data_IF_835568757998
#
_entry.id   IF_835568757998
#
_cell.length_a   1.000
_cell.length_b   1.000
_cell.length_c   1.000
_cell.angle_alpha   90.00
_cell.angle_beta   90.00
_cell.angle_gamma   90.00
#
_symmetry.space_group_name_H-M   'P 1'
#
loop_
_entity.id
_entity.type
_entity.pdbx_description
1 polymer ?
#
# COMPACT_ATOMS: atom_id res chain seq x y z
N UNK A 1 -7.44 -25.30 19.59
CA UNK A 1 -7.50 -24.40 18.69
C UNK A 1 -7.58 -23.10 18.88
N UNK A 2 -7.60 -22.49 19.64
CA UNK A 2 -7.57 -20.86 20.08
C UNK A 2 -6.40 -20.34 20.09
N UNK A 3 -5.33 -21.21 20.47
CA UNK A 3 -4.50 -20.15 21.21
C UNK A 3 -3.36 -19.83 19.92
N UNK A 4 -3.64 -20.98 18.63
CA UNK A 4 -2.65 -20.68 17.40
C UNK A 4 -3.51 -19.44 16.60
N UNK A 5 -4.54 -19.25 16.22
CA UNK A 5 -4.92 -17.80 16.00
C UNK A 5 -4.63 -16.96 16.74
N UNK A 6 -4.87 -16.58 17.90
CA UNK A 6 -4.41 -15.67 18.53
C UNK A 6 -2.59 -15.15 18.31
N UNK A 7 -1.86 -15.87 18.19
CA UNK A 7 -0.66 -15.90 17.78
C UNK A 7 -0.03 -15.50 16.14
N UNK A 8 -1.17 -16.24 15.43
CA UNK A 8 -1.17 -15.22 14.11
C UNK A 8 -1.54 -14.15 14.18
N UNK A 9 -2.07 -13.51 14.78
CA UNK A 9 -2.74 -12.43 14.71
C UNK A 9 -1.37 -11.22 15.34
N UNK A 10 -0.99 -11.74 16.40
CA UNK A 10 0.22 -11.24 17.29
C UNK A 10 1.22 -10.60 16.23
N UNK A 11 1.69 -11.86 15.60
CA UNK A 11 2.89 -11.98 15.28
C UNK A 11 3.16 -12.16 13.31
N UNK A 12 1.73 -11.95 12.45
CA UNK A 12 1.55 -11.95 11.43
C UNK A 12 0.36 -10.56 11.59
N UNK A 13 -0.22 -10.07 12.14
CA UNK A 13 -1.38 -9.46 11.24
C UNK A 13 -1.08 -7.78 12.25
N UNK A 14 -0.49 -8.21 13.32
CA UNK A 14 0.03 -6.81 13.94
C UNK A 14 0.43 -5.91 12.89
N UNK A 15 2.43 -6.44 12.93
CA UNK A 15 3.40 -6.27 12.06
C UNK A 15 3.34 -5.96 11.12
N UNK A 16 2.42 -6.52 9.88
CA UNK A 16 1.82 -6.35 8.69
C UNK A 16 1.04 -5.02 8.53
N UNK A 17 0.13 -4.90 9.56
CA UNK A 17 -0.10 -3.45 9.16
C UNK A 17 0.30 -2.34 10.07
N UNK A 18 1.41 -2.58 10.83
CA UNK A 18 1.91 -1.55 10.98
C UNK A 18 2.71 -1.27 9.98
N UNK A 19 3.79 -2.28 9.35
CA UNK A 19 4.67 -1.76 7.99
C UNK A 19 3.74 -1.42 6.79
N UNK A 20 2.77 -1.93 6.62
CA UNK A 20 1.81 -1.11 5.83
C UNK A 20 1.24 0.64 5.85
N UNK A 21 1.18 0.67 7.18
CA UNK A 21 0.63 2.21 7.53
C UNK A 21 1.68 2.88 7.26
N UNK A 22 3.31 2.82 7.92
CA UNK A 22 4.47 3.44 7.78
C UNK A 22 4.86 3.41 6.35
N UNK A 23 5.11 2.37 5.22
CA UNK A 23 5.37 2.25 4.28
C UNK A 23 4.19 3.49 3.19
N UNK A 24 2.90 2.99 3.79
CA UNK A 24 1.74 3.90 2.73
C UNK A 24 2.03 5.02 3.16
N UNK A 25 2.37 5.62 4.55
CA UNK A 25 2.23 7.53 4.74
C UNK A 25 3.73 7.83 3.97
N UNK A 26 4.65 7.39 3.87
CA UNK A 26 6.00 7.49 3.31
C UNK A 26 6.21 7.64 1.76
N UNK A 27 5.05 6.53 0.84
CA UNK A 27 4.85 6.76 -0.14
C UNK A 27 3.61 8.13 -0.14
N UNK A 28 2.90 8.61 0.23
CA UNK A 28 2.03 9.32 0.15
C UNK A 28 3.07 10.80 0.04
N UNK A 29 3.30 10.94 1.37
CA UNK A 29 4.61 11.86 1.59
C UNK A 29 5.25 12.43 0.02
N UNK A 30 5.91 11.06 -0.18
CA UNK A 30 6.81 11.20 -1.50
C UNK A 30 6.10 11.76 -2.55
N UNK A 31 4.96 10.82 -2.77
CA UNK A 31 3.90 11.78 -4.25
C UNK A 31 3.41 12.79 -3.67
N UNK A 32 3.34 13.79 -2.75
CA UNK A 32 3.21 15.02 -2.79
C UNK A 32 4.49 15.76 -2.68
N UNK A 33 5.37 15.55 -2.40
CA UNK A 33 6.67 15.90 -2.39
C UNK A 33 7.26 16.25 -3.72
N UNK A 34 6.76 15.30 -4.81
CA UNK A 34 7.30 15.87 -6.27
C UNK A 34 6.08 16.56 -6.74
N UNK A 35 4.92 16.90 -6.40
CA UNK A 35 4.25 18.01 -6.40
C UNK A 35 4.62 19.51 -6.40
N UNK A 36 5.37 19.74 -5.41
CA UNK A 36 6.07 20.79 -5.13
C UNK A 36 7.46 20.78 -5.31
N UNK A 37 8.38 20.10 -6.10
CA UNK A 37 9.22 20.35 -6.54
C UNK A 37 9.86 21.29 -7.68
N UNK A 38 10.81 21.20 -7.31
CA UNK A 38 11.16 22.80 -9.49
C UNK A 38 10.83 21.91 -10.22
N UNK A 39 10.56 22.42 -11.52
CA UNK A 39 10.02 22.14 -12.95
C UNK A 39 11.96 21.35 -13.35
N UNK A 40 12.70 21.70 -12.92
CA UNK A 40 13.87 20.91 -13.64
C UNK A 40 14.01 19.67 -13.27
N UNK A 41 13.60 19.65 -12.16
CA UNK A 41 14.16 17.87 -11.33
C UNK A 41 12.39 16.98 -11.63
N UNK A 42 11.06 18.07 -11.93
CA UNK A 42 9.94 17.11 -11.92
C UNK A 42 9.71 16.68 -13.61
N UNK A 43 10.24 17.60 -14.33
CA UNK A 43 10.23 17.33 -16.13
C UNK A 43 11.01 15.96 -16.38
N UNK A 44 12.10 15.87 -16.00
CA UNK A 44 12.54 14.43 -16.41
C UNK A 44 12.03 12.98 -15.49
N UNK A 45 10.90 12.77 -14.82
CA UNK A 45 10.17 11.81 -14.23
C UNK A 45 9.10 12.05 -15.07
N UNK A 46 8.21 12.32 -15.86
CA UNK A 46 7.09 12.44 -16.90
C UNK A 46 7.77 11.49 -17.88
N UNK A 47 6.62 10.37 -17.79
CA UNK A 47 6.57 9.50 -19.11
C UNK A 47 5.58 9.65 -19.70
N UNK A 48 4.13 10.15 -19.05
CA UNK A 48 2.96 10.23 -20.40
C UNK A 48 3.00 11.44 -20.13
N UNK A 49 3.07 12.16 -19.04
CA UNK A 49 3.06 13.82 -18.43
C UNK A 49 3.40 14.94 -19.99
N UNK A 50 2.64 15.72 -20.54
CA UNK A 50 3.41 16.33 -21.54
C UNK A 50 4.35 17.90 -20.54
N UNK A 51 5.46 17.91 -21.60
CA UNK A 51 6.43 18.65 -21.20
C UNK A 51 6.74 20.26 -20.46
N UNK A 52 5.19 20.37 -21.46
CA UNK A 52 5.09 21.74 -20.81
C UNK A 52 3.94 22.37 -20.18
N UNK A 53 3.77 21.39 -19.08
CA UNK A 53 2.80 22.07 -17.90
C UNK A 53 3.51 22.84 -16.64
N UNK A 54 2.80 24.06 -16.51
CA UNK A 54 3.20 25.18 -15.56
C UNK A 54 3.90 24.70 -14.61
N UNK A 55 3.33 23.72 -14.17
CA UNK A 55 3.33 23.33 -12.14
C UNK A 55 3.52 21.88 -12.41
N UNK A 56 4.23 21.02 -11.47
CA UNK A 56 4.81 19.83 -11.20
C UNK A 56 2.94 18.78 -10.49
N UNK A 57 2.71 20.06 -9.83
CA UNK A 57 1.41 19.77 -9.77
C UNK A 57 0.58 19.05 -10.74
N UNK A 58 0.77 19.41 -11.76
CA UNK A 58 0.48 19.54 -13.15
C UNK A 58 0.29 17.39 -13.59
N UNK A 59 1.25 17.04 -13.12
CA UNK A 59 1.64 15.39 -13.38
C UNK A 59 0.39 14.69 -12.87
N UNK A 60 0.70 13.93 -14.13
CA UNK A 60 -0.86 12.76 -14.49
C UNK A 60 -0.82 11.66 -13.21
N UNK A 61 -1.67 11.35 -12.69
CA UNK A 61 -1.69 10.67 -11.41
C UNK A 61 -1.23 9.01 -11.77
N UNK A 62 -1.20 8.47 -13.07
CA UNK A 62 -0.48 7.27 -13.71
C UNK A 62 1.02 7.72 -13.40
N UNK A 63 1.63 8.68 -14.21
CA UNK A 63 3.09 9.29 -13.43
C UNK A 63 3.48 9.01 -12.25
N UNK A 64 2.71 9.42 -11.55
CA UNK A 64 2.65 9.32 -10.14
C UNK A 64 3.00 8.14 -9.20
N UNK A 65 1.90 7.73 -10.00
CA UNK A 65 2.28 5.83 -9.57
C UNK A 65 3.19 4.94 -9.88
N UNK A 66 3.63 5.25 -11.34
CA UNK A 66 4.56 4.30 -11.91
C UNK A 66 6.06 4.85 -11.06
N UNK A 67 5.93 6.44 -11.13
CA UNK A 67 6.82 6.87 -10.12
C UNK A 67 7.23 6.52 -8.40
N UNK A 68 6.16 6.37 -8.27
CA UNK A 68 6.05 5.78 -6.60
C UNK A 68 6.51 4.15 -6.87
N UNK A 69 5.74 3.33 -8.26
CA UNK A 69 6.21 1.66 -8.13
C UNK A 69 7.85 2.14 -8.56
N UNK A 70 8.66 2.69 -8.73
CA UNK A 70 9.69 2.58 -9.32
C UNK A 70 10.69 2.78 -7.32
N UNK A 71 10.09 2.97 -6.87
CA UNK A 71 10.44 3.16 -4.79
C UNK A 71 10.80 1.81 -4.50
N UNK A 72 11.83 0.93 -4.03
CA UNK A 72 11.68 -0.03 -3.00
C UNK A 72 10.61 0.22 -1.53
N UNK A 73 10.01 1.01 -1.37
CA UNK A 73 9.23 1.26 -0.24
C UNK A 73 7.86 1.22 -1.01
N UNK A 74 7.41 1.33 -1.81
CA UNK A 74 6.58 1.36 -2.57
C UNK A 74 6.01 -0.09 -2.39
N UNK A 75 7.02 -1.17 -3.25
CA UNK A 75 6.50 -2.48 -3.33
C UNK A 75 6.43 -3.10 -1.74
N UNK A 76 7.63 -2.66 -0.30
CA UNK A 76 7.03 -2.62 0.71
C UNK A 76 5.40 -2.61 0.90
N UNK A 77 5.12 -1.84 0.62
CA UNK A 77 3.47 -0.98 1.00
C UNK A 77 2.61 -2.11 -0.01
N UNK A 78 2.64 -2.36 -1.04
CA UNK A 78 2.13 -3.27 -2.15
C UNK A 78 2.38 -4.95 -1.33
N UNK A 79 3.25 -5.68 -1.14
CA UNK A 79 3.48 -6.94 0.05
C UNK A 79 2.73 -6.58 1.33
N UNK A 80 2.71 -6.17 1.50
CA UNK A 80 2.00 -5.65 3.07
C UNK A 80 0.51 -5.46 2.59
N UNK A 81 0.40 -4.84 1.78
CA UNK A 81 -1.38 -4.89 1.45
C UNK A 81 -1.98 -5.97 1.14
N UNK A 82 -1.09 -6.54 0.34
CA UNK A 82 -0.96 -8.08 -0.41
C UNK A 82 -1.65 -9.14 0.93
N UNK A 83 -0.47 -8.94 2.02
CA UNK A 83 -0.54 -9.74 3.07
C UNK A 83 -1.74 -9.66 4.31
N UNK A 84 -2.23 -8.47 4.63
CA UNK A 84 -3.46 -8.17 5.29
C UNK A 84 -4.50 -8.33 4.34
N UNK A 85 -4.86 -8.55 3.01
CA UNK A 85 -5.61 -8.61 2.26
C UNK A 85 -5.59 -10.21 2.30
N UNK A 86 -4.97 -10.93 2.78
CA UNK A 86 -5.18 -12.52 2.38
C UNK A 86 -5.30 -12.71 3.62
N UNK A 87 -4.54 -12.15 5.07
CA UNK A 87 -4.84 -12.36 6.26
C UNK A 87 -6.43 -12.08 6.64
N UNK A 88 -6.82 -11.06 6.17
CA UNK A 88 -8.71 -10.85 5.82
C UNK A 88 -9.17 -11.39 5.86
N UNK A 89 -9.27 -12.27 4.59
CA UNK A 89 -9.64 -12.79 3.94
C UNK A 89 -10.06 -14.69 4.00
N UNK A 90 -8.71 -14.78 4.93
CA UNK A 90 -8.14 -15.97 5.66
C UNK A 90 -9.66 -16.15 7.18
N UNK A 91 -9.42 -15.34 8.04
CA UNK A 91 -9.97 -14.83 8.89
C UNK A 91 -11.89 -14.98 8.43
N UNK A 92 -11.98 -14.51 7.51
CA UNK A 92 -13.86 -14.41 7.68
C UNK A 92 -13.81 -15.54 6.82
N UNK A 93 -13.58 -16.52 5.81
CA UNK A 93 -13.71 -17.71 5.75
C UNK A 93 -13.81 -18.75 7.10
N UNK A 94 -12.81 -18.83 7.81
CA UNK A 94 -12.48 -19.11 9.16
C UNK A 94 -13.74 -18.37 10.21
N UNK A 95 -14.40 -17.59 9.86
CA UNK A 95 -15.67 -17.24 10.78
C UNK A 95 -16.92 -18.07 9.75
N UNK A 96 -16.66 -17.86 9.11
CA UNK A 96 -18.01 -18.45 8.24
C UNK A 96 -18.10 -19.64 8.75
N UNK A 97 -17.03 -20.83 8.48
CA UNK A 97 -17.14 -22.17 8.42
C UNK A 97 -17.71 -22.59 10.45
N UNK A 98 -17.05 -21.60 11.21
CA UNK A 98 -17.27 -21.57 12.53
C UNK A 98 -18.81 -21.27 12.85
N UNK A 99 -19.50 -20.43 12.37
CA UNK A 99 -20.72 -19.97 12.78
C UNK A 99 -21.56 -21.12 11.76
N UNK A 100 -21.45 -22.10 10.79
CA UNK A 100 -22.08 -22.71 9.98
C UNK A 100 -21.95 -24.13 10.31
N UNK A 101 -20.73 -24.37 11.50
CA UNK A 101 -20.73 -25.68 12.10
C UNK A 101 -21.49 -25.52 13.68
N UNK A 102 -22.04 -24.57 13.75
CA UNK A 102 -23.14 -24.49 15.33
C UNK A 102 -24.57 -24.83 15.07
N UNK A 103 -25.14 -25.40 13.95
CA UNK A 103 -26.23 -25.90 13.76
C UNK A 103 -26.58 -27.16 13.89
N UNK A 104 -26.28 -28.06 14.66
CA UNK A 104 -26.76 -29.38 15.24
C UNK A 104 -26.55 -28.99 16.56
#
# INVERSE_FOLDING_TARGET
MKLNHWLSIIFIGIPSAIIFFFSGIYTLVFANQVAIMPQTECKPLFIFTPQDVKYCSDIYFIDTIILALQRPVTYITLISGAVIIGFVWYYIRLYKELNQGGEV
#
